data_IF_225317829594
#
_entry.id   IF_225317829594
#
_cell.length_a   1.000
_cell.length_b   1.000
_cell.length_c   1.000
_cell.angle_alpha   90.00
_cell.angle_beta   90.00
_cell.angle_gamma   90.00
#
_symmetry.space_group_name_H-M   'P 1'
#
loop_
_entity.id
_entity.type
_entity.pdbx_description
1 polymer ?
#
# COMPACT_ATOMS: atom_id res chain seq x y z
N UNK A 1 -2.44 -0.04 -17.36
CA UNK A 1 -3.10 -0.69 -18.87
C UNK A 1 -3.67 -1.80 -18.19
N UNK A 2 -5.04 -2.12 -19.12
CA UNK A 2 -5.76 -3.04 -18.89
C UNK A 2 -5.72 -3.77 -18.29
N UNK A 3 -4.83 -4.57 -18.22
CA UNK A 3 -3.96 -5.87 -17.72
C UNK A 3 -3.89 -4.94 -15.89
N UNK A 4 -3.65 -4.22 -15.64
CA UNK A 4 -3.35 -3.45 -14.29
C UNK A 4 -4.85 -3.35 -13.50
N UNK A 5 -5.61 -2.48 -14.55
CA UNK A 5 -6.98 -2.19 -13.83
C UNK A 5 -7.36 -4.01 -13.48
N UNK A 6 -7.38 -5.03 -14.20
CA UNK A 6 -8.15 -6.28 -14.37
C UNK A 6 -7.79 -6.54 -12.76
N UNK A 7 -6.14 -6.69 -12.58
CA UNK A 7 -5.11 -7.39 -11.76
C UNK A 7 -6.12 -6.57 -10.20
N UNK A 8 -5.87 -5.22 -10.31
CA UNK A 8 -6.49 -4.37 -9.35
C UNK A 8 -7.97 -4.56 -9.15
N UNK A 9 -9.05 -4.74 -9.59
CA UNK A 9 -10.01 -4.73 -8.88
C UNK A 9 -10.16 -6.28 -8.94
N UNK A 10 -9.79 -7.47 -9.37
CA UNK A 10 -9.95 -8.54 -8.65
C UNK A 10 -9.29 -8.47 -7.44
N UNK A 11 -7.95 -7.91 -6.67
CA UNK A 11 -7.69 -7.64 -5.72
C UNK A 11 -8.18 -7.41 -4.36
N UNK A 12 -9.05 -6.01 -4.86
CA UNK A 12 -10.03 -5.16 -4.15
C UNK A 12 -11.04 -6.22 -4.02
N UNK A 13 -11.55 -7.13 -4.83
CA UNK A 13 -12.37 -8.32 -4.51
C UNK A 13 -12.33 -9.02 -3.47
N UNK A 14 -11.35 -9.69 -3.60
CA UNK A 14 -10.50 -10.44 -3.21
C UNK A 14 -10.73 -9.75 -1.67
N UNK A 15 -9.73 -8.64 -1.08
CA UNK A 15 -10.01 -7.73 -0.46
C UNK A 15 -11.36 -7.70 0.98
N UNK A 16 -12.43 -7.47 0.13
CA UNK A 16 -13.89 -7.37 0.40
C UNK A 16 -14.41 -8.83 0.81
N UNK A 17 -14.04 -9.58 0.27
CA UNK A 17 -14.16 -11.03 0.59
C UNK A 17 -13.87 -11.56 2.20
N UNK A 18 -12.32 -10.84 1.87
CA UNK A 18 -11.76 -11.66 3.01
C UNK A 18 -11.72 -10.28 4.42
N UNK A 19 -13.38 -9.15 4.27
CA UNK A 19 -13.22 -8.21 5.42
C UNK A 19 -12.16 -7.27 5.63
N UNK A 20 -11.02 -6.89 4.69
CA UNK A 20 -10.19 -6.15 5.03
C UNK A 20 -10.87 -4.72 4.04
N UNK A 21 -9.59 -3.42 4.65
CA UNK A 21 -9.41 -2.95 4.09
C UNK A 21 -9.64 -2.61 2.76
N UNK A 22 -9.77 -1.50 2.15
CA UNK A 22 -9.39 -0.84 0.72
C UNK A 22 -8.07 -1.25 0.36
N UNK A 23 -7.46 -1.81 -0.93
CA UNK A 23 -5.90 -1.92 -1.12
C UNK A 23 -5.22 -0.47 -0.92
N UNK A 24 -5.71 0.27 -0.33
CA UNK A 24 -4.99 1.82 -0.60
C UNK A 24 -4.05 2.04 0.58
N UNK A 25 -5.04 1.13 1.65
CA UNK A 25 -4.65 1.23 3.01
C UNK A 25 -3.24 0.13 3.13
N UNK A 26 -3.14 -0.62 2.56
CA UNK A 26 -1.95 -1.56 2.21
C UNK A 26 -0.64 -0.65 1.60
N UNK A 27 -0.87 0.02 0.69
CA UNK A 27 0.11 0.79 -0.14
C UNK A 27 0.49 1.72 0.91
N UNK A 28 0.10 2.50 1.60
CA UNK A 28 0.37 3.63 2.55
C UNK A 28 0.90 3.33 4.04
N UNK A 29 0.11 2.00 4.47
CA UNK A 29 0.41 1.25 5.51
C UNK A 29 2.26 0.76 5.28
N UNK A 30 2.36 0.19 4.17
CA UNK A 30 3.63 -0.56 3.43
C UNK A 30 4.68 0.49 3.35
N UNK A 31 4.34 1.65 2.77
CA UNK A 31 5.30 2.77 2.96
C UNK A 31 6.13 3.05 4.42
N UNK A 32 4.87 3.66 5.18
CA UNK A 32 5.50 3.61 6.28
C UNK A 32 6.25 2.41 7.18
N UNK A 33 5.73 1.38 7.42
CA UNK A 33 6.51 0.08 7.55
C UNK A 33 8.16 -0.21 7.57
N UNK A 34 7.79 0.65 6.11
CA UNK A 34 9.25 -0.14 5.49
C UNK A 34 10.21 1.28 5.14
N UNK A 35 9.80 2.76 6.20
CA UNK A 35 10.12 3.97 6.46
C UNK A 35 11.15 3.34 7.76
N UNK A 36 12.44 3.78 7.61
CA UNK A 36 13.53 3.83 8.73
C UNK A 36 12.74 3.70 10.46
N UNK A 37 12.31 4.76 10.29
CA UNK A 37 11.83 5.69 11.52
C UNK A 37 10.27 5.40 11.60
N UNK A 38 9.59 4.46 10.69
CA UNK A 38 8.15 4.27 11.17
C UNK A 38 7.74 5.19 10.31
N UNK A 39 7.98 6.67 9.92
CA UNK A 39 7.45 8.06 9.73
C UNK A 39 7.73 8.51 8.40
N UNK A 40 6.32 8.91 7.87
CA UNK A 40 7.16 9.95 6.47
C UNK A 40 5.87 11.02 6.60
N UNK A 41 6.41 12.00 5.85
CA UNK A 41 5.70 13.31 5.91
C UNK A 41 4.40 13.51 4.70
N UNK A 42 3.15 13.69 4.58
CA UNK A 42 2.22 13.50 3.56
C UNK A 42 2.68 13.31 2.30
N UNK A 43 3.51 14.64 1.73
CA UNK A 43 4.25 13.97 0.07
C UNK A 43 4.95 13.39 0.05
N UNK A 44 5.82 12.59 0.83
CA UNK A 44 6.64 11.29 0.71
C UNK A 44 6.02 10.32 0.96
N UNK A 45 4.48 10.27 1.20
CA UNK A 45 3.52 9.07 1.33
C UNK A 45 3.35 9.25 -0.01
N UNK A 46 2.55 10.08 -0.47
CA UNK A 46 2.05 10.52 -2.08
C UNK A 46 3.06 10.23 -3.13
N UNK A 47 4.35 10.62 -3.05
CA UNK A 47 5.59 10.35 -4.05
C UNK A 47 6.27 9.08 -3.61
N UNK A 48 5.74 7.82 -2.66
CA UNK A 48 6.24 6.36 -2.51
C UNK A 48 5.52 5.83 -3.02
N UNK A 49 3.99 6.18 -2.73
CA UNK A 49 3.01 4.89 -3.19
C UNK A 49 2.85 4.50 -4.62
N UNK A 50 2.62 3.38 -4.32
CA UNK A 50 2.34 2.77 -5.70
C UNK A 50 0.55 3.08 -6.54
N UNK A 51 -0.46 2.99 -5.95
CA UNK A 51 -1.83 3.31 -6.09
C UNK A 51 -1.35 4.81 -6.23
N UNK A 52 -2.27 5.60 -7.44
CA UNK A 52 -2.45 7.31 -7.05
C UNK A 52 -3.74 7.38 -5.72
N UNK A 53 -3.25 8.39 -4.81
CA UNK A 53 -4.08 8.64 -3.55
C UNK A 53 -4.87 10.43 -3.98
N UNK A 54 -6.07 10.00 -5.04
CA UNK A 54 -6.38 11.76 -5.03
C UNK A 54 -6.88 12.64 -3.69
N UNK A 55 -7.16 11.34 -2.95
CA UNK A 55 -7.43 11.97 -1.69
C UNK A 55 -6.54 11.50 -0.58
N UNK A 56 -5.25 11.50 -0.25
CA UNK A 56 -4.50 10.46 0.35
C UNK A 56 -4.56 11.35 1.64
N UNK A 57 -5.05 12.67 1.78
CA UNK A 57 -5.60 13.77 3.56
C UNK A 57 -6.60 13.12 4.43
N UNK A 58 -7.45 12.82 3.04
CA UNK A 58 -8.78 12.06 3.83
C UNK A 58 -8.51 10.47 4.36
N UNK A 59 -7.60 9.59 3.06
CA UNK A 59 -7.20 8.60 3.72
C UNK A 59 -5.97 8.76 4.91
N UNK A 60 -5.09 9.32 4.96
CA UNK A 60 -4.70 9.26 6.59
C UNK A 60 -5.89 10.01 7.81
N UNK A 61 -6.74 10.42 7.30
CA UNK A 61 -7.72 10.62 8.37
C UNK A 61 -8.29 9.63 8.98
N UNK A 62 -8.28 8.27 7.92
CA UNK A 62 -9.21 7.43 8.43
C UNK A 62 -8.33 6.14 8.85
N UNK A 63 -6.89 6.50 8.64
CA UNK A 63 -6.02 5.48 9.35
C UNK A 63 -6.02 5.57 10.97
N UNK A 64 -6.02 7.14 11.07
CA UNK A 64 -5.66 7.90 11.69
C UNK A 64 -7.12 7.37 12.67
N UNK A 65 -8.13 7.57 11.98
CA UNK A 65 -9.68 7.01 13.46
C UNK A 65 -9.57 5.80 13.77
N UNK A 66 -9.41 4.62 12.64
CA UNK A 66 -8.75 3.92 13.31
C UNK A 66 -7.47 3.07 14.43
N UNK A 67 -6.53 4.30 14.30
CA UNK A 67 -5.82 3.93 15.56
C UNK A 67 -4.18 3.49 14.64
N UNK A 68 -4.57 3.28 13.29
CA UNK A 68 -3.24 2.59 12.78
C UNK A 68 -2.02 3.34 12.15
N UNK A 69 -2.14 4.76 12.12
CA UNK A 69 -1.65 5.66 12.04
C UNK A 69 -1.60 7.15 12.92
N UNK A 70 -0.75 7.29 13.80
CA UNK A 70 -1.04 8.81 14.54
C UNK A 70 -0.07 10.45 13.74
N UNK A 71 -0.82 11.13 13.77
CA UNK A 71 0.23 12.23 13.07
C UNK A 71 0.63 13.36 14.66
N UNK A 72 2.13 13.55 14.03
CA UNK A 72 2.79 13.99 15.45
C UNK A 72 3.37 15.83 14.51
N UNK A 73 3.90 16.70 15.07
CA UNK A 73 3.49 17.64 15.27
C UNK A 73 5.40 17.89 14.24
N UNK A 74 5.54 18.40 13.31
CA UNK A 74 7.13 18.33 12.68
C UNK A 74 7.98 19.76 12.94
N UNK A 75 8.62 19.58 14.71
CA UNK A 75 9.20 20.73 15.26
C UNK A 75 8.50 22.05 15.22
N UNK A 76 9.20 23.18 15.63
CA UNK A 76 8.49 24.66 15.65
C UNK A 76 7.58 25.46 14.29
N UNK A 77 7.63 24.47 13.01
CA UNK A 77 6.90 25.04 11.97
C UNK A 77 5.65 23.80 12.04
N UNK A 78 4.28 24.80 12.26
CA UNK A 78 3.79 24.07 12.52
C UNK A 78 2.77 23.79 11.28
N UNK A 79 3.27 23.97 9.65
CA UNK A 79 2.77 23.69 8.54
C UNK A 79 3.21 22.06 8.06
N UNK A 80 3.96 21.58 8.86
CA UNK A 80 4.62 20.07 8.63
C UNK A 80 3.75 19.06 9.93
N UNK A 81 3.34 17.98 9.41
CA UNK A 81 3.22 16.52 10.63
C UNK A 81 3.95 15.36 9.97
N UNK A 82 4.53 14.42 10.56
CA UNK A 82 4.51 13.28 10.79
C UNK A 82 3.47 11.92 10.91
N UNK A 83 3.47 11.33 9.63
CA UNK A 83 2.49 10.45 9.70
C UNK A 83 3.04 9.51 10.25
N UNK A 84 3.14 8.68 11.78
CA UNK A 84 3.64 7.40 12.16
C UNK A 84 3.18 6.55 12.16
N UNK A 85 3.45 5.19 11.81
CA UNK A 85 2.70 4.13 12.23
C UNK A 85 2.38 3.21 13.22
N UNK A 86 1.35 3.01 13.55
CA UNK A 86 1.35 2.39 14.99
C UNK A 86 1.99 0.53 15.04
N UNK A 87 1.72 0.08 15.86
CA UNK A 87 1.53 -1.11 16.26
C UNK A 87 0.60 -1.69 15.67
N UNK A 88 -0.42 -1.20 15.69
CA UNK A 88 -2.41 -1.65 15.52
C UNK A 88 -2.09 -2.07 13.50
N UNK A 89 -1.86 -0.43 13.39
CA UNK A 89 -1.32 -0.28 11.56
C UNK A 89 -0.34 -1.26 11.34
N UNK A 90 0.85 -1.91 12.01
CA UNK A 90 1.94 -2.96 11.80
C UNK A 90 1.12 -4.17 11.25
N UNK A 91 0.16 -4.37 12.17
CA UNK A 91 -0.57 -5.84 12.55
C UNK A 91 -1.52 -5.53 11.45
N UNK A 92 -2.11 -4.68 11.33
CA UNK A 92 -3.12 -4.78 10.06
C UNK A 92 -2.33 -4.78 8.55
N UNK A 93 -1.52 -3.99 8.40
CA UNK A 93 -0.83 -4.31 7.26
C UNK A 93 -0.16 -6.37 6.89
N UNK A 94 0.40 -6.35 8.12
CA UNK A 94 0.83 -8.03 7.94
C UNK A 94 -0.60 -9.09 7.88
N UNK A 95 -1.78 -8.77 8.21
CA UNK A 95 -2.65 -9.47 8.04
C UNK A 95 -3.35 -8.92 6.43
N UNK A 96 -3.01 -7.94 6.41
CA UNK A 96 -3.93 -7.78 5.08
C UNK A 96 -2.53 -8.09 3.59
N UNK A 97 -1.52 -8.38 4.25
CA UNK A 97 -0.66 -9.11 3.14
C UNK A 97 -0.90 -10.59 3.14
N UNK A 98 -1.19 -11.45 3.60
CA UNK A 98 -1.79 -12.59 3.79
C UNK A 98 -2.93 -12.88 2.82
N UNK A 99 -3.80 -11.92 2.53
CA UNK A 99 -4.47 -12.05 1.46
C UNK A 99 -3.70 -11.21 0.12
N UNK A 100 -3.08 -10.73 0.26
CA UNK A 100 -2.32 -9.70 -1.34
C UNK A 100 -1.66 -10.88 -1.43
N UNK A 101 -0.89 -11.63 -0.80
CA UNK A 101 0.17 -12.34 -1.60
C UNK A 101 -0.55 -13.49 -2.54
N UNK A 102 -1.27 -13.87 -1.58
CA UNK A 102 -2.65 -15.14 -2.32
C UNK A 102 -3.05 -14.52 -3.27
N UNK A 103 -3.35 -13.79 -3.53
CA UNK A 103 -4.34 -12.92 -4.44
C UNK A 103 -3.43 -12.49 -5.63
N UNK A 104 -1.96 -11.78 -5.51
CA UNK A 104 -0.81 -11.88 -6.50
C UNK A 104 -0.82 -12.64 -6.84
N UNK A 105 -0.43 -14.37 -6.26
CA UNK A 105 -0.09 -14.90 -6.99
C UNK A 105 -1.29 -16.02 -7.95
N UNK A 106 -2.44 -15.97 -7.08
CA UNK A 106 -3.85 -16.68 -7.93
C UNK A 106 -3.83 -15.55 -9.49
N UNK A 107 -3.42 -14.31 -9.54
CA UNK A 107 -4.22 -13.13 -10.69
C UNK A 107 -3.34 -13.10 -11.35
N UNK A 108 -1.75 -13.44 -11.50
CA UNK A 108 -0.58 -12.74 -11.87
C UNK A 108 0.13 -14.41 -11.71
N UNK A 109 0.74 -14.96 -10.95
CA UNK A 109 1.60 -15.67 -10.82
C UNK A 109 1.23 -17.14 -11.22
N UNK A 110 -0.17 -17.90 -10.89
CA UNK A 110 -0.97 -19.18 -11.36
C UNK A 110 -0.80 -18.46 -13.17
N UNK A 111 -0.78 -17.91 -13.69
CA UNK A 111 -1.15 -17.18 -15.22
C UNK A 111 0.36 -17.81 -16.04
N UNK A 112 1.61 -17.63 -15.38
CA UNK A 112 2.56 -17.57 -15.87
C UNK A 112 3.32 -18.76 -15.57
N UNK A 113 4.00 -19.15 -16.79
CA UNK A 113 5.51 -20.07 -16.52
C UNK A 113 6.53 -19.12 -15.95
N UNK A 114 7.52 -20.14 -15.10
CA UNK A 114 8.63 -19.24 -14.27
C UNK A 114 9.15 -18.73 -15.78
N UNK A 115 9.34 -19.14 -16.62
CA UNK A 115 10.12 -18.67 -18.52
C UNK A 115 9.74 -17.38 -18.60
N UNK A 116 7.93 -17.16 -18.49
CA UNK A 116 7.47 -16.25 -18.96
C UNK A 116 7.22 -15.06 -17.88
N UNK A 117 7.53 -15.40 -16.77
CA UNK A 117 7.41 -14.77 -15.39
C UNK A 117 9.02 -13.91 -15.37
N UNK A 118 9.92 -14.48 -15.58
CA UNK A 118 11.17 -13.73 -15.71
C UNK A 118 11.48 -13.17 -17.21
N UNK A 119 10.26 -13.58 -18.37
CA UNK A 119 10.66 -12.61 -19.61
C UNK A 119 9.90 -10.99 -19.23
N UNK A 120 8.49 -11.46 -18.49
CA UNK A 120 7.74 -10.34 -17.95
C UNK A 120 8.71 -9.30 -17.41
N UNK A 121 9.26 -9.98 -15.94
CA UNK A 121 10.64 -9.16 -15.30
C UNK A 121 11.12 -8.34 -15.54
N UNK A 122 12.45 -8.95 -16.90
CA UNK A 122 13.02 -8.10 -17.60
C UNK A 122 12.56 -7.08 -18.16
N UNK A 123 11.79 -7.67 -18.65
CA UNK A 123 10.58 -6.25 -20.00
C UNK A 123 9.77 -4.97 -18.72
N UNK A 124 9.51 -5.27 -17.82
CA UNK A 124 9.12 -4.22 -16.75
C UNK A 124 10.36 -3.29 -16.22
N UNK A 125 11.17 -4.02 -16.09
CA UNK A 125 12.21 -3.20 -15.11
C UNK A 125 12.86 -2.51 -15.93
N UNK A 126 12.47 -2.23 -17.52
CA UNK A 126 13.03 -1.19 -18.57
C UNK A 126 12.45 -0.24 -18.44
N UNK A 127 11.13 -0.10 -18.09
CA UNK A 127 10.00 1.00 -17.70
C UNK A 127 10.38 2.00 -16.78
N UNK A 128 11.16 1.24 -15.77
CA UNK A 128 11.65 1.90 -14.23
C UNK A 128 12.75 1.93 -14.12
#
# INVERSE_FOLDING_TARGET
MRAQQRVLAAIEKDFKAAGLPPLGWYDVLWELVKAEAGRLRPFEIEARTLLAQYNLSRLIDRLEKEGLVRREAYGEDARGCWVTVTEAGRAMRARMWETYSRSIEKHVGAKLSDPDARKLATLLSRLV
#
